data_IF_647016555526
#
_entry.id   IF_647016555526
#
_cell.length_a   1.000
_cell.length_b   1.000
_cell.length_c   1.000
_cell.angle_alpha   90.00
_cell.angle_beta   90.00
_cell.angle_gamma   90.00
#
_symmetry.space_group_name_H-M   'P 1'
#
loop_
_entity.id
_entity.type
_entity.pdbx_description
1 polymer ?
#
# COMPACT_ATOMS: atom_id res chain seq x y z
N UNK A 1 -13.87 -26.17 1.10
CA UNK A 1 -12.98 -25.40 -0.30
C UNK A 1 -11.87 -24.90 0.56
N UNK A 2 -10.81 -25.73 -0.39
CA UNK A 2 -9.31 -24.71 0.75
C UNK A 2 -9.03 -23.66 0.11
N UNK A 3 -8.97 -22.03 1.17
CA UNK A 3 -8.04 -21.45 1.54
C UNK A 3 -6.91 -21.74 1.73
N UNK A 4 -6.34 -22.62 1.21
CA UNK A 4 -4.40 -22.91 1.47
C UNK A 4 -3.62 -22.02 1.42
N UNK A 5 -3.20 -22.14 3.03
CA UNK A 5 -1.96 -22.01 3.18
C UNK A 5 -1.31 -20.09 2.97
N UNK A 6 -0.96 -19.50 3.75
CA UNK A 6 -0.21 -18.74 4.62
C UNK A 6 0.91 -17.52 3.29
N UNK A 7 -0.11 -17.73 1.82
CA UNK A 7 0.55 -17.09 0.55
C UNK A 7 -0.30 -15.52 0.51
N UNK A 8 0.45 -14.44 0.97
CA UNK A 8 -0.25 -13.03 0.78
C UNK A 8 -0.89 -12.90 -0.59
N UNK A 9 -1.87 -12.43 -0.74
CA UNK A 9 -3.25 -12.33 -2.17
C UNK A 9 -1.73 -11.25 -2.86
N UNK A 10 -1.61 -11.46 -4.36
CA UNK A 10 -0.90 -11.05 -5.04
C UNK A 10 -1.27 -8.92 -4.93
N UNK A 11 -2.74 -9.76 -5.06
CA UNK A 11 -3.15 -8.39 -5.33
C UNK A 11 -2.91 -7.42 -4.18
N UNK A 12 -2.74 -7.84 -2.80
CA UNK A 12 -2.38 -7.21 -2.17
C UNK A 12 -0.91 -7.00 -1.67
N UNK A 13 0.16 -8.15 -2.15
CA UNK A 13 1.44 -7.85 -2.19
C UNK A 13 1.68 -6.41 -3.31
N UNK A 14 1.27 -6.44 -4.28
CA UNK A 14 0.67 -5.45 -5.44
C UNK A 14 0.62 -3.87 -4.90
N UNK A 15 -0.18 -3.96 -4.07
CA UNK A 15 -1.12 -2.85 -3.10
C UNK A 15 0.10 -2.40 -2.42
N UNK A 16 0.86 -3.11 -0.99
CA UNK A 16 2.02 -2.91 -0.72
C UNK A 16 2.86 -1.79 -1.31
N UNK A 17 3.26 -2.88 -2.12
CA UNK A 17 4.38 -2.58 -3.29
C UNK A 17 4.39 -1.16 -3.81
N UNK A 18 3.39 -0.95 -4.14
CA UNK A 18 3.21 0.70 -5.19
C UNK A 18 3.14 1.84 -4.00
N UNK A 19 2.41 1.49 -2.72
CA UNK A 19 2.38 2.03 -1.58
C UNK A 19 4.00 2.64 -1.06
N UNK A 20 4.87 1.63 -0.90
CA UNK A 20 6.12 1.65 -0.69
C UNK A 20 6.69 2.19 -1.78
N UNK A 21 6.53 1.80 -2.86
CA UNK A 21 7.53 2.87 -3.71
C UNK A 21 6.65 4.05 -3.88
N UNK A 22 5.99 4.52 -3.33
CA UNK A 22 5.19 6.28 -3.72
C UNK A 22 6.05 6.74 -1.87
N UNK A 23 5.95 6.15 -0.83
CA UNK A 23 6.29 6.73 0.05
C UNK A 23 8.04 6.72 0.37
N UNK A 24 8.94 6.03 -0.73
CA UNK A 24 9.77 5.92 -1.03
C UNK A 24 10.64 7.18 -2.12
N UNK A 25 9.74 7.39 -3.17
CA UNK A 25 9.64 8.31 -3.90
C UNK A 25 9.48 9.75 -3.40
N UNK A 26 8.35 9.69 -2.13
CA UNK A 26 8.28 11.18 -1.46
C UNK A 26 9.62 11.44 -0.70
N UNK A 27 10.12 10.45 -0.51
CA UNK A 27 11.32 10.54 0.88
C UNK A 27 12.61 11.09 -0.30
N UNK A 28 12.90 11.10 -1.32
CA UNK A 28 13.36 11.46 -2.41
C UNK A 28 13.71 13.03 -3.07
N UNK A 29 11.75 13.31 -3.04
CA UNK A 29 11.26 14.38 -3.49
C UNK A 29 10.98 15.80 -1.98
N UNK A 30 11.08 15.23 -0.77
CA UNK A 30 10.84 16.05 0.07
C UNK A 30 11.33 17.18 0.69
N UNK A 31 12.53 17.51 -0.01
CA UNK A 31 13.38 19.02 -0.02
C UNK A 31 12.33 20.64 -0.74
N UNK A 32 11.01 20.27 -1.08
CA UNK A 32 10.17 21.18 -1.53
C UNK A 32 8.85 20.94 -1.37
N UNK A 33 8.09 20.53 -0.49
CA UNK A 33 6.34 20.33 -0.51
C UNK A 33 6.57 20.02 1.12
N UNK A 34 6.61 20.90 1.83
CA UNK A 34 6.07 20.44 3.44
C UNK A 34 4.85 20.37 3.51
N UNK A 35 3.73 20.37 2.42
CA UNK A 35 2.45 20.63 2.12
C UNK A 35 1.15 20.11 1.48
N UNK A 36 2.13 18.72 1.51
CA UNK A 36 1.22 17.78 0.27
C UNK A 36 1.10 16.49 1.72
N UNK A 37 -0.10 16.35 1.99
CA UNK A 37 -0.54 15.25 3.01
C UNK A 37 -0.13 13.68 1.84
N UNK A 38 0.58 12.84 2.97
CA UNK A 38 1.34 11.58 2.85
C UNK A 38 0.49 10.78 1.75
N UNK A 39 0.74 10.04 1.02
CA UNK A 39 0.21 9.12 0.17
C UNK A 39 -0.47 9.34 -1.10
N UNK A 40 -1.06 7.84 -2.05
CA UNK A 40 -1.01 7.68 -2.76
C UNK A 40 -3.13 7.78 -3.38
N UNK A 41 -3.41 8.63 -4.44
CA UNK A 41 -4.94 8.62 -4.43
C UNK A 41 -5.44 6.91 -4.81
N UNK A 42 -6.84 6.93 -4.35
CA UNK A 42 -6.81 5.53 -4.49
C UNK A 42 -7.17 5.49 -5.91
N UNK A 43 -7.79 6.15 -7.09
CA UNK A 43 -7.49 6.22 -8.02
C UNK A 43 -6.37 6.14 -8.98
N UNK A 44 -5.44 6.14 -8.43
CA UNK A 44 -3.75 6.11 -8.62
C UNK A 44 -3.36 4.97 -8.41
N UNK A 45 -3.81 4.62 -7.32
CA UNK A 45 -3.52 3.16 -7.00
C UNK A 45 -4.37 2.30 -7.29
N UNK A 46 -5.30 2.38 -8.02
CA UNK A 46 -6.64 0.87 -8.40
C UNK A 46 -5.92 1.02 -9.85
N UNK A 47 -5.54 1.92 -10.65
CA UNK A 47 -4.87 1.81 -11.82
C UNK A 47 -3.89 1.46 -12.08
N UNK A 48 -2.76 1.51 -10.93
CA UNK A 48 -1.74 0.95 -10.81
C UNK A 48 -1.52 -0.45 -10.55
N UNK A 49 -2.10 -0.80 -9.26
CA UNK A 49 -2.37 -2.60 -9.20
C UNK A 49 -3.79 -3.35 -9.85
N UNK A 50 -4.23 -2.46 -10.98
CA UNK A 50 -5.20 -2.70 -11.66
C UNK A 50 -6.36 -3.86 -11.27
N UNK A 51 -6.37 -3.25 -10.08
CA UNK A 51 -8.02 -3.74 -9.15
C UNK A 51 -9.21 -2.76 -9.31
N UNK A 52 -10.35 -3.49 -9.60
CA UNK A 52 -11.72 -2.44 -9.49
C UNK A 52 -11.53 -1.81 -8.53
N UNK A 53 -12.14 -0.68 -8.22
CA UNK A 53 -12.14 0.42 -6.81
C UNK A 53 -13.14 -0.47 -5.74
N UNK A 54 -13.69 -0.61 -6.15
CA UNK A 54 -14.41 -2.34 -4.73
C UNK A 54 -13.57 -2.93 -4.12
N UNK A 55 -12.96 -3.72 -4.93
CA UNK A 55 -12.23 -4.57 -4.38
C UNK A 55 -11.13 -4.07 -3.83
N UNK A 56 -10.06 -3.09 -4.44
CA UNK A 56 -9.23 -2.35 -3.80
C UNK A 56 -9.28 -1.74 -2.41
N UNK A 57 -11.20 -1.05 -2.09
CA UNK A 57 -11.31 -0.98 -1.17
C UNK A 57 -11.55 -1.85 -0.33
N UNK A 58 -12.08 -2.65 -0.15
CA UNK A 58 -12.05 -4.16 0.37
C UNK A 58 -10.72 -4.83 1.22
N UNK A 59 -9.45 -4.90 0.41
CA UNK A 59 -8.62 -5.00 0.48
C UNK A 59 -7.72 -3.81 1.01
N UNK A 60 -7.95 -2.29 1.01
CA UNK A 60 -7.10 -1.50 1.87
C UNK A 60 -8.12 -0.91 3.32
N UNK A 61 -9.29 -1.67 3.39
CA UNK A 61 -10.20 -1.61 4.68
C UNK A 61 -9.72 -2.76 5.52
N UNK A 62 -9.25 -3.90 5.23
CA UNK A 62 -8.67 -5.01 5.29
C UNK A 62 -7.12 -5.18 6.29
N UNK A 63 -6.54 -4.01 5.58
CA UNK A 63 -4.83 -3.62 5.49
C UNK A 63 -5.20 -2.27 6.95
N UNK A 64 -6.44 -1.88 6.99
CA UNK A 64 -6.52 -0.42 7.46
C UNK A 64 -6.94 -1.18 8.85
N UNK A 65 -7.44 -2.32 9.19
CA UNK A 65 -8.26 -3.27 10.59
C UNK A 65 -6.44 -3.23 11.13
N UNK A 66 -5.76 -3.83 10.18
CA UNK A 66 -4.76 -4.64 10.38
C UNK A 66 -3.49 -3.41 11.15
N UNK A 67 -3.94 -1.83 10.78
CA UNK A 67 -2.71 -1.69 10.73
C UNK A 67 -1.67 -1.25 9.63
N UNK A 68 -1.47 -1.70 9.37
CA UNK A 68 -0.76 -1.81 7.73
C UNK A 68 -1.03 -0.40 6.60
N UNK A 69 -2.22 -0.16 6.63
CA UNK A 69 -2.01 1.13 5.78
C UNK A 69 -3.18 1.97 6.34
N UNK A 70 -2.86 3.54 6.33
CA UNK A 70 -4.17 4.58 6.72
C UNK A 70 -4.54 4.72 5.88
N UNK A 71 -6.07 4.84 5.20
CA UNK A 71 -6.99 5.42 4.22
C UNK A 71 -7.56 6.76 4.70
N UNK A 72 -7.38 7.61 3.91
CA UNK A 72 -7.88 9.46 4.08
C UNK A 72 -8.99 9.28 3.21
N UNK A 73 -10.40 8.32 3.15
CA UNK A 73 -11.43 9.50 2.71
C UNK A 73 -12.29 10.65 2.64
N UNK A 74 -12.24 10.93 1.51
CA UNK A 74 -13.09 12.54 1.62
C UNK A 74 -14.48 12.39 1.44
N UNK A 75 -15.36 13.37 1.80
CA UNK A 75 -16.65 13.53 1.42
C UNK A 75 -17.33 13.25 -0.01
N UNK A 76 -16.25 14.04 -0.76
CA UNK A 76 -16.45 13.87 -2.43
C UNK A 76 -16.14 12.48 -2.64
N UNK A 77 -16.08 11.33 -1.73
CA UNK A 77 -15.58 10.29 -2.37
C UNK A 77 -14.28 10.04 -2.98
N UNK A 78 -13.34 11.04 -2.88
CA UNK A 78 -12.04 10.89 -3.37
C UNK A 78 -11.44 10.24 -2.25
N UNK A 79 -9.91 9.41 -2.51
CA UNK A 79 -9.53 9.03 -1.01
C UNK A 79 -7.49 8.55 -1.02
N UNK A 80 -6.99 8.38 -0.37
CA UNK A 80 -5.61 8.72 -0.53
C UNK A 80 -5.55 7.45 0.64
N UNK A 81 -4.45 6.53 0.42
CA UNK A 81 -4.21 5.49 1.19
C UNK A 81 -2.19 6.12 1.36
N UNK A 82 -1.76 5.38 2.23
CA UNK A 82 -0.46 5.40 2.55
C UNK A 82 0.14 4.31 3.48
N UNK A 83 1.37 3.97 3.19
CA UNK A 83 1.94 2.86 4.61
C UNK A 83 1.41 3.66 5.73
N UNK A 84 1.82 3.03 7.07
CA UNK A 84 1.87 3.11 8.29
C UNK A 84 3.76 3.27 8.65
N UNK A 85 4.09 3.26 9.64
CA UNK A 85 5.15 3.23 10.27
C UNK A 85 5.38 1.37 10.27
N UNK A 86 4.16 0.74 10.37
CA UNK A 86 4.51 -0.69 10.65
C UNK A 86 4.40 -1.15 9.68
N UNK A 87 3.17 -0.70 8.42
CA UNK A 87 3.29 -1.20 7.71
C UNK A 87 4.55 -1.34 6.53
N UNK A 88 5.65 -0.24 6.78
CA UNK A 88 6.61 -0.20 5.81
C UNK A 88 7.50 -1.13 6.53
N UNK A 89 7.83 -1.26 7.69
CA UNK A 89 8.70 -2.11 8.69
C UNK A 89 8.25 -3.46 8.18
N UNK A 90 6.87 -4.24 7.80
CA UNK A 90 6.06 -5.30 6.93
C UNK A 90 7.31 -5.86 5.70
N UNK A 91 6.91 -4.47 4.72
CA UNK A 91 7.24 -4.66 3.44
C UNK A 91 8.89 -4.70 3.52
N UNK A 92 9.47 -4.23 4.00
CA UNK A 92 11.14 -3.74 4.67
C UNK A 92 11.24 -5.13 4.73
N UNK A 93 10.96 -5.83 5.64
CA UNK A 93 11.51 -7.10 6.03
C UNK A 93 10.68 -8.53 4.95
N UNK A 94 9.88 -8.18 4.53
CA UNK A 94 9.17 -8.82 2.78
C UNK A 94 10.51 -8.95 2.01
N UNK A 95 10.94 -7.83 1.58
CA UNK A 95 11.96 -7.09 0.37
C UNK A 95 13.20 -8.13 0.81
N UNK A 96 13.62 -7.84 2.17
CA UNK A 96 15.34 -8.48 2.61
C UNK A 96 15.12 -10.19 2.73
N UNK A 97 13.42 -10.56 2.66
CA UNK A 97 13.28 -12.06 2.70
C UNK A 97 13.42 -12.37 1.74
N UNK A 98 12.71 -12.17 0.56
CA UNK A 98 12.46 -12.36 -0.90
C UNK A 98 14.24 -12.46 -1.23
N UNK A 99 15.28 -10.84 -0.99
CA UNK A 99 16.12 -10.84 -1.55
C UNK A 99 17.12 -11.80 -0.85
N UNK A 100 17.49 -12.52 0.14
CA UNK A 100 17.60 -13.27 0.69
C UNK A 100 17.41 -14.75 -0.07
N UNK A 101 16.10 -15.24 -0.29
CA UNK A 101 15.99 -16.63 -1.18
C UNK A 101 16.27 -16.58 -2.44
N UNK A 102 16.63 -15.40 -3.40
CA UNK A 102 17.78 -15.36 -4.53
C UNK A 102 18.71 -15.09 -4.76
N UNK A 103 19.73 -15.35 -3.53
CA UNK A 103 20.62 -15.27 -3.64
C UNK A 103 21.51 -16.43 -3.23
#
# INVERSE_FOLDING_TARGET
MMNRDDRIDDAVLAILSALHADANCERGHKQRSNYAEPGMSLAKLSKRVEQRMSTLRRHLSALEDAEIVRVALNEDGTGRAALTAFGMAIVDALDERQAAEMA
#
